data_IF_595583576752
#
_entry.id   IF_595583576752
#
_cell.length_a   1.000
_cell.length_b   1.000
_cell.length_c   1.000
_cell.angle_alpha   90.00
_cell.angle_beta   90.00
_cell.angle_gamma   90.00
#
_symmetry.space_group_name_H-M   'P 1'
#
loop_
_entity.id
_entity.type
_entity.pdbx_description
1 polymer ?
#
# COMPACT_ATOMS: atom_id res chain seq x y z
N UNK A 1 13.39 3.49 29.34
CA UNK A 1 11.85 2.79 29.20
C UNK A 1 11.12 1.94 30.28
N UNK A 2 9.89 2.29 29.91
CA UNK A 2 9.58 1.36 31.53
C UNK A 2 8.63 -0.08 29.92
N UNK A 3 8.60 -0.81 30.63
CA UNK A 3 8.47 -2.17 29.86
C UNK A 3 6.98 -2.78 30.87
N UNK A 4 5.99 -2.94 29.63
CA UNK A 4 4.75 -3.48 30.22
C UNK A 4 4.61 -4.83 29.59
N UNK A 5 4.18 -6.06 30.57
CA UNK A 5 3.41 -7.64 29.43
C UNK A 5 2.10 -6.97 29.73
N UNK A 6 1.61 -7.61 28.51
CA UNK A 6 0.06 -8.48 28.03
C UNK A 6 0.51 -9.54 27.93
N UNK A 7 -1.29 -10.22 28.44
CA UNK A 7 -0.94 -11.74 28.30
C UNK A 7 -2.06 -11.54 26.52
N UNK A 8 -1.70 -12.56 25.63
CA UNK A 8 -2.68 -12.60 24.53
C UNK A 8 -2.77 -14.66 24.15
N UNK A 9 -4.02 -15.03 23.86
CA UNK A 9 -4.08 -15.92 23.43
C UNK A 9 -2.99 -16.12 22.23
N UNK A 10 -2.39 -17.04 21.93
CA UNK A 10 -1.07 -17.75 21.18
C UNK A 10 -1.85 -17.34 19.68
N UNK A 11 -3.29 -17.76 19.36
CA UNK A 11 -3.42 -17.55 17.99
C UNK A 11 -3.63 -15.92 17.49
N UNK A 12 -3.59 -15.53 18.78
CA UNK A 12 -3.56 -13.93 18.64
C UNK A 12 -2.30 -13.75 18.05
N UNK A 13 -1.44 -13.54 18.89
CA UNK A 13 -0.35 -13.71 18.89
C UNK A 13 0.37 -13.64 17.17
N UNK A 14 0.03 -15.54 17.07
CA UNK A 14 0.46 -15.73 15.54
C UNK A 14 -0.38 -14.52 14.36
N UNK A 15 -1.09 -14.01 14.65
CA UNK A 15 -1.90 -13.58 13.58
C UNK A 15 -1.16 -12.15 13.23
N UNK A 16 -0.88 -11.87 14.67
CA UNK A 16 -0.71 -10.21 14.89
C UNK A 16 1.24 -10.41 13.72
N UNK A 17 1.76 -11.80 13.98
CA UNK A 17 3.33 -12.17 13.59
C UNK A 17 2.92 -11.86 11.82
N UNK A 18 1.93 -12.40 11.81
CA UNK A 18 1.41 -12.42 9.86
C UNK A 18 1.71 -11.06 9.45
N UNK A 19 1.01 -10.14 10.20
CA UNK A 19 0.45 -9.24 9.75
C UNK A 19 1.61 -7.84 9.80
N UNK A 20 2.31 -8.14 10.71
CA UNK A 20 4.05 -7.19 11.01
C UNK A 20 4.99 -7.48 9.02
N UNK A 21 5.30 -6.09 8.87
CA UNK A 21 6.34 -6.38 7.56
C UNK A 21 7.60 -7.17 8.57
N UNK A 22 8.31 -7.77 7.31
CA UNK A 22 9.31 -8.72 7.64
C UNK A 22 10.21 -8.20 8.63
N UNK A 23 11.06 -6.60 8.24
CA UNK A 23 11.79 -5.93 9.36
C UNK A 23 10.94 -5.18 10.51
N UNK A 24 9.79 -5.48 10.36
CA UNK A 24 9.04 -4.92 11.54
C UNK A 24 9.05 -5.36 12.70
N UNK A 25 9.71 -4.85 14.06
CA UNK A 25 9.20 -5.05 15.25
C UNK A 25 7.57 -5.26 15.78
N UNK A 26 7.38 -5.91 16.39
CA UNK A 26 6.23 -6.18 17.42
C UNK A 26 5.68 -5.11 17.70
N UNK A 27 6.07 -4.09 18.68
CA UNK A 27 6.19 -3.41 19.15
C UNK A 27 5.23 -2.40 18.21
N UNK A 28 6.21 -1.77 16.73
CA UNK A 28 6.14 -0.89 16.13
C UNK A 28 5.14 -1.34 15.03
N UNK A 29 4.78 -2.41 14.96
CA UNK A 29 3.47 -3.01 14.44
C UNK A 29 2.08 -2.43 15.11
N UNK A 30 1.87 -2.64 16.46
CA UNK A 30 0.99 -2.25 16.77
C UNK A 30 1.19 -0.86 16.96
N UNK A 31 2.25 -0.16 17.46
CA UNK A 31 2.04 1.41 17.12
C UNK A 31 1.67 1.93 15.75
N UNK A 32 1.81 1.45 14.72
CA UNK A 32 1.31 1.42 13.35
C UNK A 32 -0.06 1.24 12.84
N UNK A 33 -0.37 0.31 14.11
CA UNK A 33 -2.00 -0.35 14.63
C UNK A 33 -2.67 0.42 14.76
N UNK A 34 -2.24 1.29 16.17
CA UNK A 34 -2.96 2.22 16.91
C UNK A 34 -3.10 3.47 15.84
N UNK A 35 -1.77 4.64 15.16
CA UNK A 35 -1.90 5.17 14.51
C UNK A 35 -2.33 5.33 13.17
N UNK A 36 -2.71 4.20 12.81
CA UNK A 36 -3.79 4.40 11.59
C UNK A 36 -4.55 5.03 11.95
N UNK A 37 -4.78 6.24 11.41
CA UNK A 37 -6.08 7.01 11.08
C UNK A 37 -7.13 5.84 10.31
N UNK A 38 -8.35 5.64 11.73
CA UNK A 38 -9.76 5.45 10.89
C UNK A 38 -9.94 6.18 9.76
N UNK A 39 -9.62 7.19 9.08
CA UNK A 39 -10.03 7.44 7.74
C UNK A 39 -9.55 6.22 6.92
N UNK A 40 -10.67 4.97 6.58
CA UNK A 40 -10.94 4.62 5.42
C UNK A 40 -11.48 5.66 4.89
N UNK A 41 -10.57 6.66 3.54
CA UNK A 41 -10.66 7.47 3.21
C UNK A 41 -11.54 6.94 2.38
N UNK A 42 -12.81 7.57 1.84
CA UNK A 42 -14.04 6.47 1.23
C UNK A 42 -13.54 7.28 0.00
N UNK A 43 -14.11 5.77 -1.07
CA UNK A 43 -13.98 6.11 -2.68
C UNK A 43 -14.17 7.64 -3.06
N UNK A 44 -15.16 7.71 -1.99
CA UNK A 44 -15.93 9.12 -2.25
C UNK A 44 -15.62 10.74 -1.68
N UNK A 45 -14.48 10.16 -1.16
CA UNK A 45 -13.60 11.42 -1.02
C UNK A 45 -12.47 11.91 -2.20
N UNK A 46 -12.51 10.90 -3.49
CA UNK A 46 -11.62 11.03 -4.43
C UNK A 46 -12.65 11.54 -5.36
N UNK A 47 -13.65 11.35 -5.52
CA UNK A 47 -14.37 11.59 -6.18
C UNK A 47 -14.48 13.11 -7.02
N UNK A 48 -14.01 13.04 -8.23
CA UNK A 48 -13.86 14.82 -8.76
C UNK A 48 -12.23 15.52 -8.54
N UNK A 49 -11.67 14.89 -7.33
CA UNK A 49 -10.36 15.31 -7.50
C UNK A 49 -9.35 15.74 -9.31
N UNK A 50 -10.11 14.91 -10.18
CA UNK A 50 -9.33 15.10 -11.47
C UNK A 50 -10.26 16.00 -11.93
N UNK A 51 -9.82 17.55 -11.80
CA UNK A 51 -10.26 18.48 -13.05
C UNK A 51 -10.04 17.99 -14.39
N UNK A 52 -11.40 18.39 -14.90
CA UNK A 52 -11.33 18.28 -16.70
C UNK A 52 -10.11 19.33 -17.11
N UNK A 53 -9.22 18.83 -18.17
CA UNK A 53 -8.50 19.26 -18.18
C UNK A 53 -7.17 19.91 -17.54
N UNK A 54 -6.92 19.01 -16.45
CA UNK A 54 -5.29 19.42 -16.30
C UNK A 54 -4.09 18.41 -16.53
N UNK A 55 -3.04 19.32 -16.52
CA UNK A 55 -2.08 18.90 -17.07
C UNK A 55 -1.67 17.31 -16.03
N UNK A 56 -1.96 17.24 -15.38
CA UNK A 56 -2.25 15.87 -14.47
C UNK A 56 -2.61 14.47 -15.97
N UNK A 57 -3.63 14.91 -15.96
CA UNK A 57 -4.17 14.18 -17.30
C UNK A 57 -3.00 13.56 -18.56
N UNK A 58 -2.45 14.48 -18.97
CA UNK A 58 -1.83 13.94 -19.82
C UNK A 58 -0.19 13.44 -19.29
N UNK A 59 -0.18 13.87 -18.11
CA UNK A 59 0.75 13.24 -17.31
C UNK A 59 0.68 11.59 -17.18
N UNK A 60 -0.20 11.68 -16.72
CA UNK A 60 -1.01 9.91 -16.60
C UNK A 60 -0.75 9.30 -17.55
N UNK A 61 -1.52 10.12 -18.54
CA UNK A 61 -1.74 9.38 -19.97
C UNK A 61 -0.18 8.70 -20.44
N UNK A 62 0.67 9.69 -20.17
CA UNK A 62 2.20 9.65 -20.87
C UNK A 62 2.83 8.58 -20.06
N UNK A 63 2.42 8.35 -18.40
CA UNK A 63 2.63 7.02 -18.09
C UNK A 63 1.91 5.87 -18.74
N UNK A 64 0.95 5.41 -18.35
CA UNK A 64 0.10 4.71 -19.02
C UNK A 64 0.56 4.35 -20.50
N UNK A 65 1.10 5.14 -21.18
CA UNK A 65 1.55 4.84 -22.51
C UNK A 65 2.87 4.25 -22.61
N UNK A 66 4.02 4.98 -21.75
CA UNK A 66 5.19 4.32 -21.21
C UNK A 66 4.65 3.03 -20.76
N UNK A 67 4.40 2.41 -20.11
CA UNK A 67 4.04 1.18 -19.32
C UNK A 67 3.94 -0.08 -20.75
N UNK A 68 2.96 0.39 -21.32
CA UNK A 68 1.96 -0.48 -22.34
C UNK A 68 3.29 -0.83 -23.63
N UNK A 69 4.18 0.49 -23.86
CA UNK A 69 5.05 0.10 -24.57
C UNK A 69 6.41 -0.79 -24.15
N UNK A 70 6.71 -0.35 -22.73
CA UNK A 70 7.50 -1.31 -21.86
C UNK A 70 6.76 -2.99 -21.71
N UNK A 71 5.73 -2.97 -21.88
CA UNK A 71 5.31 -4.49 -21.79
C UNK A 71 5.23 -5.09 -23.15
N UNK A 72 4.87 -4.37 -23.57
CA UNK A 72 4.96 -5.24 -25.15
C UNK A 72 6.50 -5.30 -25.98
N UNK A 73 7.26 -4.56 -25.11
CA UNK A 73 8.70 -4.52 -25.90
C UNK A 73 9.35 -6.45 -25.02
N UNK A 74 8.65 -6.39 -23.84
CA UNK A 74 8.84 -7.65 -23.14
C UNK A 74 8.24 -8.89 -23.44
N UNK A 75 7.51 -8.70 -24.56
CA UNK A 75 6.39 -9.83 -25.11
C UNK A 75 7.11 -10.12 -26.42
N UNK A 76 8.04 -9.74 -27.20
CA UNK A 76 8.77 -10.06 -28.21
C UNK A 76 10.16 -10.36 -27.83
N UNK A 77 10.72 -10.43 -26.64
CA UNK A 77 11.86 -11.50 -26.08
C UNK A 77 11.65 -13.05 -26.20
N UNK A 78 10.29 -13.29 -26.08
CA UNK A 78 10.01 -14.75 -25.32
C UNK A 78 9.85 -15.61 -26.55
N UNK A 79 10.23 -15.59 -28.20
CA UNK A 79 10.16 -16.34 -29.09
C UNK A 79 11.61 -16.68 -29.71
N UNK A 80 12.28 -17.66 -28.88
CA UNK A 80 12.80 -18.48 -29.54
C UNK A 80 13.48 -19.44 -28.80
#
# INVERSE_FOLDING_TARGET
MTHKTIEIPEEIYNKLLMLKKEDESLPDFIIRLIEKPDKKAAIEDFAGIFKEDSEEWEHIESLIYEQRLKNKSNRLIDFE
#
